data_IF_337606724449
#
_entry.id   IF_337606724449
#
_cell.length_a   1.000
_cell.length_b   1.000
_cell.length_c   1.000
_cell.angle_alpha   90.00
_cell.angle_beta   90.00
_cell.angle_gamma   90.00
#
_symmetry.space_group_name_H-M   'P 1'
#
loop_
_entity.id
_entity.type
_entity.pdbx_description
1 polymer ?
#
# COMPACT_ATOMS: atom_id res chain seq x y z
N UNK A 1 2.73 4.73 13.41
CA UNK A 1 2.18 5.79 14.40
C UNK A 1 2.84 6.57 14.68
N UNK A 2 3.36 7.84 14.19
CA UNK A 2 4.27 9.22 14.85
C UNK A 2 3.78 9.66 16.34
N UNK A 3 2.45 9.29 16.88
CA UNK A 3 1.89 9.71 17.82
C UNK A 3 1.14 8.88 18.70
N UNK A 4 1.19 7.87 18.50
CA UNK A 4 0.75 5.99 19.40
C UNK A 4 1.80 5.25 19.02
N UNK A 5 2.17 4.51 19.71
CA UNK A 5 3.55 3.70 19.47
C UNK A 5 2.70 2.24 19.37
N UNK A 6 2.66 1.86 18.24
CA UNK A 6 2.22 0.44 18.06
C UNK A 6 2.42 -0.80 18.90
N UNK A 7 3.63 -1.01 19.79
CA UNK A 7 3.86 -1.37 20.59
C UNK A 7 2.38 -1.80 22.00
N UNK A 8 1.77 -0.84 22.12
CA UNK A 8 1.02 -0.70 23.27
C UNK A 8 -0.26 -1.56 22.75
N UNK A 9 -0.62 -1.44 21.10
CA UNK A 9 -1.78 -2.40 20.46
C UNK A 9 -1.42 -4.30 21.03
N UNK A 10 0.33 -3.95 21.15
CA UNK A 10 0.65 -5.37 21.07
C UNK A 10 0.74 -5.88 22.83
N UNK A 11 0.75 -4.67 23.75
CA UNK A 11 0.76 -5.07 25.20
C UNK A 11 -0.83 -5.34 25.11
N UNK A 12 -1.73 -4.88 24.54
CA UNK A 12 -2.96 -4.88 25.38
C UNK A 12 -3.66 -6.36 24.72
N UNK A 13 -3.18 -6.69 23.97
CA UNK A 13 -3.62 -7.79 23.16
C UNK A 13 -2.98 -9.02 24.43
N UNK A 14 -1.83 -8.85 24.62
CA UNK A 14 -0.82 -9.66 25.54
C UNK A 14 -1.88 -9.51 27.02
N UNK A 15 -2.38 -8.52 27.63
CA UNK A 15 -3.03 -8.49 28.90
C UNK A 15 -4.39 -9.03 27.81
N UNK A 16 -5.18 -9.33 26.96
CA UNK A 16 -5.90 -9.70 26.76
C UNK A 16 -6.16 -11.22 27.23
N UNK A 17 -4.62 -11.69 26.68
CA UNK A 17 -4.41 -13.23 26.17
C UNK A 17 -4.10 -13.65 27.72
N UNK A 18 -3.63 -12.98 28.44
CA UNK A 18 -3.51 -13.58 30.13
C UNK A 18 -4.51 -13.02 30.76
N UNK A 19 -5.56 -12.49 30.80
CA UNK A 19 -6.90 -12.38 32.01
C UNK A 19 -7.93 -13.11 31.35
N UNK A 20 -8.06 -13.28 30.12
CA UNK A 20 -9.42 -14.04 29.41
C UNK A 20 -8.81 -15.63 28.57
N UNK A 21 -7.46 -16.04 28.98
CA UNK A 21 -7.00 -17.54 28.37
C UNK A 21 -6.96 -16.92 26.85
N UNK A 22 -7.84 -16.34 26.50
CA UNK A 22 -7.48 -16.37 24.66
C UNK A 22 -8.17 -15.07 24.11
N UNK A 23 -7.70 -15.32 22.75
CA UNK A 23 -8.31 -14.15 21.92
C UNK A 23 -9.82 -14.31 21.17
N UNK A 24 -10.99 -14.64 21.64
CA UNK A 24 -11.38 -15.49 20.68
C UNK A 24 -12.79 -14.13 20.30
N UNK A 25 -12.90 -13.10 21.58
CA UNK A 25 -13.89 -12.01 21.63
C UNK A 25 -12.46 -10.76 21.17
N UNK A 26 -11.36 -10.67 20.51
CA UNK A 26 -10.74 -9.67 20.19
C UNK A 26 -9.82 -9.94 18.83
N UNK A 27 -9.78 -8.56 18.15
CA UNK A 27 -8.91 -8.39 17.22
C UNK A 27 -7.70 -7.01 17.28
N UNK A 28 -7.05 -7.18 16.46
CA UNK A 28 -5.80 -6.32 15.82
C UNK A 28 -5.60 -6.05 14.69
N UNK A 29 -5.92 -5.12 14.26
CA UNK A 29 -5.36 -4.52 12.88
C UNK A 29 -4.28 -3.65 12.41
N UNK A 30 -2.93 -4.23 12.12
CA UNK A 30 -1.93 -3.32 11.80
C UNK A 30 -2.16 -2.63 10.55
N UNK A 31 -1.73 -1.26 10.33
CA UNK A 31 -1.87 -0.62 8.88
C UNK A 31 -0.50 -0.21 9.17
N UNK A 32 -0.11 -0.64 7.28
CA UNK A 32 1.55 0.08 6.80
C UNK A 32 1.09 1.39 6.21
N UNK A 33 2.23 2.43 6.06
CA UNK A 33 2.40 3.63 5.60
C UNK A 33 1.17 4.57 5.99
N UNK A 34 0.13 4.52 7.04
CA UNK A 34 -0.43 5.01 7.71
C UNK A 34 -0.13 5.85 8.93
N UNK A 35 -0.60 7.34 8.88
CA UNK A 35 -0.35 8.03 9.71
C UNK A 35 -1.13 8.33 10.80
N UNK A 36 -0.66 9.24 12.18
CA UNK A 36 -2.20 9.32 13.23
C UNK A 36 -3.15 10.39 12.45
N UNK A 37 -4.36 9.65 12.76
CA UNK A 37 -5.23 11.10 12.09
C UNK A 37 -5.81 10.78 11.04
N UNK A 38 -6.57 11.69 10.55
CA UNK A 38 -7.15 11.65 9.42
C UNK A 38 -6.52 12.13 8.11
N UNK A 39 -5.20 11.69 7.25
CA UNK A 39 -4.67 12.27 6.23
C UNK A 39 -5.92 12.37 4.73
N UNK A 40 -6.79 12.24 4.79
CA UNK A 40 -7.85 12.09 3.45
C UNK A 40 -7.50 13.93 3.12
N UNK A 41 -7.07 14.80 3.66
CA UNK A 41 -6.66 15.94 3.17
C UNK A 41 -5.26 16.11 2.96
N UNK A 42 -4.42 15.08 3.18
CA UNK A 42 -2.78 15.08 2.96
C UNK A 42 -2.56 14.01 2.18
N UNK A 43 -3.13 14.14 0.59
CA UNK A 43 -2.88 13.07 -0.72
C UNK A 43 -1.43 13.36 -0.68
N UNK A 44 -0.63 12.64 0.03
CA UNK A 44 0.53 12.72 -0.28
C UNK A 44 1.30 11.09 -0.71
N UNK A 45 1.73 11.17 -1.70
CA UNK A 45 2.96 10.03 -2.01
C UNK A 45 3.88 9.24 -1.39
N UNK A 46 3.52 9.38 0.52
CA UNK A 46 4.32 8.69 1.60
C UNK A 46 3.44 8.27 2.67
N UNK A 47 1.97 8.43 2.35
CA UNK A 47 1.01 7.91 3.65
C UNK A 47 -0.17 7.81 2.95
N UNK A 48 -1.05 6.76 3.09
CA UNK A 48 -2.37 6.18 3.02
C UNK A 48 -3.19 6.47 4.29
N UNK A 49 -4.45 6.63 3.52
CA UNK A 49 -5.25 7.10 4.71
C UNK A 49 -5.97 5.50 5.19
N UNK A 50 -6.10 5.48 6.48
CA UNK A 50 -7.06 4.46 7.44
C UNK A 50 -8.25 4.14 7.48
N UNK A 51 -9.08 5.17 6.96
CA UNK A 51 -10.38 5.23 7.22
C UNK A 51 -10.85 3.88 6.77
N UNK A 52 -10.52 3.45 5.73
CA UNK A 52 -11.34 2.70 4.74
C UNK A 52 -11.36 1.17 5.81
N UNK A 53 -10.06 0.90 5.88
CA UNK A 53 -9.86 -0.22 7.49
C UNK A 53 -10.51 -0.15 8.56
N UNK A 54 -10.68 1.23 9.02
CA UNK A 54 -11.30 1.42 10.15
C UNK A 54 -12.97 1.66 9.95
N UNK A 55 -13.30 1.46 9.16
CA UNK A 55 -15.04 1.41 8.50
C UNK A 55 -15.51 0.22 8.35
N UNK A 56 -14.50 -0.48 7.80
CA UNK A 56 -14.45 -2.15 7.55
C UNK A 56 -14.63 -2.56 8.77
N UNK A 57 -13.90 -2.65 9.48
CA UNK A 57 -13.87 -3.25 10.90
C UNK A 57 -15.00 -2.89 12.04
N UNK A 58 -15.60 -1.57 11.78
CA UNK A 58 -16.76 -1.24 12.46
C UNK A 58 -17.70 -2.37 11.71
N UNK A 59 -18.08 -2.35 10.58
CA UNK A 59 -19.10 -2.93 10.14
C UNK A 59 -18.48 -4.64 10.52
N UNK A 60 -17.45 -5.06 10.31
CA UNK A 60 -17.48 -6.39 10.69
C UNK A 60 -17.68 -6.10 12.41
N UNK A 61 -17.30 -5.70 13.14
CA UNK A 61 -17.51 -5.85 14.64
C UNK A 61 -18.80 -5.40 14.70
N UNK A 62 -19.84 -4.90 14.12
CA UNK A 62 -21.37 -4.92 14.18
C UNK A 62 -22.01 -6.20 13.82
N UNK A 63 -21.48 -6.87 12.23
CA UNK A 63 -21.71 -8.51 11.91
C UNK A 63 -21.40 -8.84 13.13
N UNK A 64 -20.75 -9.34 13.99
CA UNK A 64 -19.89 -10.22 14.87
C UNK A 64 -20.94 -10.09 16.46
N UNK A 65 -21.32 -8.78 16.84
CA UNK A 65 -22.07 -8.75 17.65
C UNK A 65 -23.79 -8.99 17.32
N UNK A 66 -24.27 -8.50 16.60
CA UNK A 66 -25.55 -8.69 16.35
C UNK A 66 -25.87 -10.08 15.42
N UNK A 67 -24.83 -10.52 14.34
CA UNK A 67 -25.24 -11.79 13.72
C UNK A 67 -24.19 -13.06 14.00
N UNK A 68 -23.29 -12.55 14.95
CA UNK A 68 -22.19 -14.04 15.56
C UNK A 68 -21.57 -14.52 14.29
N UNK A 69 -21.27 -12.87 13.22
CA UNK A 69 -20.05 -13.85 11.90
C UNK A 69 -18.75 -12.80 12.56
N UNK A 70 -17.72 -13.89 13.03
CA UNK A 70 -16.31 -13.61 13.07
C UNK A 70 -15.80 -13.09 12.23
N UNK A 71 -14.92 -11.60 12.40
CA UNK A 71 -14.25 -10.60 11.64
C UNK A 71 -13.23 -11.80 11.26
N UNK A 72 -12.26 -11.24 10.65
CA UNK A 72 -10.76 -11.71 9.84
C UNK A 72 -10.06 -11.65 11.23
N UNK A 73 -9.10 -12.33 10.85
CA UNK A 73 -8.15 -13.00 11.71
C UNK A 73 -7.31 -11.51 12.00
N UNK A 74 -6.83 -11.24 13.16
CA UNK A 74 -5.72 -10.51 13.48
C UNK A 74 -4.74 -10.36 12.50
N UNK A 75 -4.07 -9.13 11.87
CA UNK A 75 -3.15 -9.23 11.32
C UNK A 75 -1.63 -9.80 12.10
N UNK A 76 -1.52 -10.47 11.12
CA UNK A 76 -0.31 -11.22 11.06
C UNK A 76 1.10 -10.59 11.78
N UNK A 77 2.32 -10.84 12.80
CA UNK A 77 3.26 -9.78 13.14
C UNK A 77 4.11 -10.11 14.33
N UNK A 78 5.34 -9.71 13.96
CA UNK A 78 6.69 -10.10 15.17
C UNK A 78 6.56 -8.74 15.78
N UNK A 79 6.97 -8.89 16.90
CA UNK A 79 7.53 -7.78 18.09
C UNK A 79 8.84 -8.06 17.75
N UNK A 80 10.22 -6.57 17.78
CA UNK A 80 11.15 -6.75 17.02
C UNK A 80 11.46 -5.50 17.91
N UNK A 81 12.53 -5.26 19.41
CA UNK A 81 12.88 -3.96 19.74
C UNK A 81 12.07 -2.85 20.11
N UNK A 82 10.42 -3.43 20.44
CA UNK A 82 9.29 -2.76 20.70
C UNK A 82 8.60 -2.23 19.15
N UNK A 83 9.26 -2.72 18.26
CA UNK A 83 8.70 -2.52 16.37
C UNK A 83 7.85 -3.55 16.26
N UNK A 84 6.58 -3.35 15.60
CA UNK A 84 5.91 -4.30 15.00
C UNK A 84 6.31 -4.50 13.52
N UNK A 85 6.74 -5.48 13.33
CA UNK A 85 6.93 -6.29 11.56
C UNK A 85 5.63 -6.89 11.43
N UNK A 86 5.53 -6.58 10.15
CA UNK A 86 3.90 -6.93 9.80
C UNK A 86 4.52 -8.29 8.60
N UNK A 87 4.09 -9.63 9.21
CA UNK A 87 3.97 -10.31 8.04
C UNK A 87 4.40 -9.95 6.47
N UNK A 88 6.24 -10.32 5.92
CA UNK A 88 6.28 -9.88 4.42
C UNK A 88 5.75 -10.75 3.48
N UNK A 89 5.43 -11.84 3.60
CA UNK A 89 4.90 -13.41 3.27
C UNK A 89 3.65 -13.08 2.44
N UNK A 90 3.29 -12.85 1.05
CA UNK A 90 1.70 -12.76 0.83
C UNK A 90 1.03 -13.79 1.34
N UNK A 91 1.50 -14.78 1.17
CA UNK A 91 0.57 -16.09 1.54
C UNK A 91 0.41 -16.29 3.05
N UNK A 92 1.13 -15.67 4.14
CA UNK A 92 1.25 -16.05 5.41
C UNK A 92 0.33 -14.49 6.37
N UNK A 93 0.51 -13.49 5.04
CA UNK A 93 -0.32 -12.07 5.77
C UNK A 93 -1.61 -12.55 6.37
N UNK A 94 -2.01 -11.58 7.63
CA UNK A 94 -3.67 -12.16 7.88
C UNK A 94 -3.77 -10.44 8.26
N UNK A 95 -5.49 -9.97 7.85
CA UNK A 95 -5.52 -8.73 8.54
C UNK A 95 -6.37 -8.80 7.48
N UNK A 96 -6.29 -7.21 6.80
CA UNK A 96 -7.28 -6.34 5.75
C UNK A 96 -6.84 -5.64 5.04
N UNK A 97 -5.72 -5.26 4.90
CA UNK A 97 -4.82 -4.41 4.23
C UNK A 97 -3.82 -5.06 3.15
N UNK A 98 -4.28 -4.67 1.53
CA UNK A 98 -3.26 -5.41 0.70
C UNK A 98 -1.71 -5.44 0.98
N UNK A 99 -1.51 -6.07 0.83
CA UNK A 99 0.21 -6.08 0.28
C UNK A 99 0.33 -5.64 -1.23
N UNK A 100 1.90 -5.14 -1.11
CA UNK A 100 1.66 -4.03 -2.98
C UNK A 100 3.63 -4.31 -2.39
N UNK A 101 3.83 -4.61 -3.79
CA UNK A 101 5.45 -4.21 -4.32
C UNK A 101 5.11 -3.60 -5.18
N UNK A 102 6.45 -2.76 -5.68
CA UNK A 102 6.88 -2.33 -7.07
C UNK A 102 8.29 -2.37 -7.50
N UNK A 103 8.39 -2.36 -8.77
CA UNK A 103 9.72 -2.37 -9.39
C UNK A 103 9.62 -1.48 -10.77
N UNK A 104 10.67 -1.08 -11.11
CA UNK A 104 11.41 0.03 -12.75
C UNK A 104 12.08 -0.84 -13.18
N UNK A 105 12.03 -1.17 -14.64
CA UNK A 105 12.95 -1.43 -15.22
C UNK A 105 12.76 -0.30 -16.59
N UNK A 106 13.99 -0.13 -17.87
CA UNK A 106 14.12 0.20 -18.49
C UNK A 106 13.25 -0.29 -19.39
N UNK A 107 12.91 0.89 -20.42
CA UNK A 107 11.82 0.34 -21.71
C UNK A 107 12.11 -1.21 -22.09
N UNK A 108 13.84 -0.48 -22.79
CA UNK A 108 14.18 -1.75 -23.76
C UNK A 108 14.55 -3.23 -23.37
N UNK A 109 13.60 -3.66 -23.19
CA UNK A 109 13.80 -5.15 -22.71
C UNK A 109 12.70 -6.16 -22.73
N UNK A 110 13.35 -7.30 -23.10
CA UNK A 110 12.21 -8.91 -23.70
C UNK A 110 11.21 -8.63 -22.48
N UNK A 111 9.85 -8.43 -22.73
CA UNK A 111 9.02 -8.25 -22.22
C UNK A 111 8.41 -9.82 -21.89
N UNK A 112 9.18 -10.47 -20.57
CA UNK A 112 8.43 -12.12 -20.36
C UNK A 112 7.38 -11.93 -20.57
N UNK A 113 5.98 -12.83 -21.36
CA UNK A 113 4.98 -12.89 -20.99
C UNK A 113 5.62 -14.03 -19.95
N UNK A 114 4.85 -13.11 -18.87
CA UNK A 114 4.73 -13.61 -17.13
C UNK A 114 3.23 -14.41 -16.88
N UNK A 115 3.39 -15.92 -16.94
CA UNK A 115 1.78 -16.06 -15.97
C UNK A 115 2.04 -15.70 -14.41
N UNK A 116 0.99 -14.66 -14.36
CA UNK A 116 1.06 -13.80 -13.26
C UNK A 116 0.51 -15.23 -12.35
N UNK A 117 0.87 -15.42 -11.26
CA UNK A 117 0.40 -16.13 -10.21
C UNK A 117 0.46 -15.52 -9.03
N UNK A 118 1.40 -14.66 -8.23
CA UNK A 118 2.16 -13.76 -7.36
C UNK A 118 3.03 -12.58 -7.86
N UNK A 119 3.13 -11.95 -7.08
CA UNK A 119 3.46 -10.61 -6.27
C UNK A 119 5.48 -10.72 -7.14
N UNK A 120 5.60 -11.73 -6.97
CA UNK A 120 7.49 -12.16 -7.24
C UNK A 120 7.01 -12.38 -8.85
N UNK A 121 6.00 -13.05 -9.46
CA UNK A 121 6.47 -13.81 -10.45
C UNK A 121 6.18 -12.28 -11.65
N UNK A 122 5.19 -11.81 -11.19
CA UNK A 122 4.97 -10.17 -11.75
C UNK A 122 6.34 -9.31 -12.06
N UNK A 123 6.81 -9.16 -10.90
CA UNK A 123 8.34 -8.16 -10.40
C UNK A 123 9.67 -9.11 -10.83
N UNK A 124 9.62 -10.51 -11.38
CA UNK A 124 10.70 -10.80 -12.01
C UNK A 124 11.05 -10.54 -12.96
N UNK A 125 12.32 -10.29 -12.37
CA UNK A 125 13.54 -9.35 -13.90
C UNK A 125 13.13 -7.72 -13.36
N UNK A 126 12.30 -7.12 -12.69
CA UNK A 126 12.38 -5.96 -11.81
C UNK A 126 13.59 -5.33 -11.11
N UNK A 127 13.65 -4.17 -10.63
CA UNK A 127 14.38 -3.24 -9.75
C UNK A 127 13.19 -2.43 -8.74
N UNK A 128 13.89 -1.89 -7.38
CA UNK A 128 13.35 -1.04 -6.72
C UNK A 128 13.95 0.09 -7.04
N UNK A 129 14.84 0.35 -7.87
CA UNK A 129 15.97 1.32 -8.44
C UNK A 129 16.38 1.15 -9.75
N UNK A 130 16.71 2.36 -10.57
CA UNK A 130 16.84 2.03 -12.02
C UNK A 130 17.79 3.27 -12.32
N UNK A 131 19.00 3.45 -12.93
CA UNK A 131 19.48 4.43 -13.64
C UNK A 131 19.86 4.52 -15.43
N UNK A 132 19.27 5.72 -15.79
CA UNK A 132 18.32 5.92 -17.12
C UNK A 132 19.35 6.95 -17.35
N UNK A 133 19.08 7.67 -19.10
CA UNK A 133 19.75 8.84 -19.45
C UNK A 133 18.29 9.48 -19.18
N UNK A 134 18.28 11.18 -19.41
CA UNK A 134 16.97 11.95 -19.93
C UNK A 134 16.67 11.68 -20.96
N UNK A 135 15.07 11.34 -21.09
CA UNK A 135 14.23 10.95 -22.24
C UNK A 135 14.25 9.25 -22.11
N UNK A 136 14.92 9.10 -21.85
CA UNK A 136 14.84 7.72 -21.68
C UNK A 136 13.48 6.75 -21.19
N UNK A 137 12.92 5.72 -21.78
CA UNK A 137 11.91 5.32 -21.06
C UNK A 137 12.02 3.76 -20.20
N UNK A 138 11.04 4.25 -19.26
CA UNK A 138 11.34 3.19 -18.06
C UNK A 138 9.42 2.45 -17.85
N UNK A 139 9.79 1.44 -17.77
CA UNK A 139 8.23 0.66 -17.44
C UNK A 139 8.05 0.60 -15.78
N UNK A 140 7.77 1.30 -14.60
CA UNK A 140 7.06 1.10 -13.70
C UNK A 140 5.65 -0.10 -13.54
N UNK A 141 6.24 -0.37 -12.60
CA UNK A 141 4.91 -2.08 -12.47
C UNK A 141 4.77 -2.00 -10.48
N UNK A 142 3.53 -2.28 -10.60
CA UNK A 142 3.04 -2.64 -8.73
C UNK A 142 2.49 -4.01 -9.12
N UNK A 143 2.30 -4.54 -8.46
CA UNK A 143 1.40 -6.14 -8.10
C UNK A 143 1.31 -6.19 -6.79
N UNK A 144 0.15 -6.38 -6.53
CA UNK A 144 -0.75 -6.76 -5.11
C UNK A 144 -1.46 -7.91 -4.72
N UNK A 145 -1.31 -7.81 -4.09
CA UNK A 145 -2.22 -9.62 -3.54
C UNK A 145 -3.05 -9.22 -2.37
N UNK A 146 -4.42 -9.30 -2.12
CA UNK A 146 -5.51 -9.32 -0.88
C UNK A 146 -4.78 -10.49 0.54
N UNK A 147 -4.92 -10.36 1.76
CA UNK A 147 -4.83 -10.92 2.79
C UNK A 147 -6.50 -11.69 2.74
N UNK A 148 -6.52 -13.44 2.87
CA UNK A 148 -7.24 -14.05 3.00
C UNK A 148 -8.53 -13.71 3.06
N UNK A 149 -9.76 -14.07 2.28
CA UNK A 149 -11.30 -13.39 2.23
C UNK A 149 -11.26 -11.72 2.54
N UNK A 150 -9.81 -10.83 2.14
CA UNK A 150 -9.99 -9.04 2.19
C UNK A 150 -10.70 -8.89 0.61
N UNK A 151 -11.23 -9.98 0.07
CA UNK A 151 -11.81 -9.20 -1.12
C UNK A 151 -10.93 -9.12 -2.46
N UNK A 152 -11.19 -8.29 -3.18
CA UNK A 152 -10.45 -7.94 -4.57
C UNK A 152 -9.55 -6.96 -4.57
N UNK A 153 -8.73 -6.82 -5.53
CA UNK A 153 -7.59 -5.11 -5.68
C UNK A 153 -8.89 -4.33 -6.82
N UNK A 154 -9.05 -3.37 -6.83
CA UNK A 154 -10.27 -2.64 -7.05
C UNK A 154 -9.52 -1.43 -8.07
N UNK A 155 -8.03 -0.98 -7.33
CA UNK A 155 -7.37 -0.15 -8.29
C UNK A 155 -5.67 -0.45 -7.76
N UNK A 156 -4.87 0.20 -9.18
CA UNK A 156 -3.85 0.46 -9.08
C UNK A 156 -3.28 1.81 -9.28
N UNK A 157 -2.63 2.19 -9.16
CA UNK A 157 -2.63 4.06 -9.29
C UNK A 157 -1.10 4.39 -9.56
N UNK A 158 -0.46 4.94 -10.00
CA UNK A 158 1.27 5.65 -10.25
C UNK A 158 0.77 7.30 -9.89
N UNK A 159 2.07 7.53 -8.91
CA UNK A 159 2.42 8.72 -9.06
C UNK A 159 3.56 8.77 -9.30
N UNK A 160 3.72 9.69 -10.79
CA UNK A 160 5.09 9.31 -11.35
C UNK A 160 6.70 10.13 -10.75
N UNK A 161 6.19 11.27 -10.38
CA UNK A 161 7.84 11.82 -9.11
C UNK A 161 6.58 11.82 -7.99
N UNK A 162 7.93 12.63 -7.01
CA UNK A 162 7.64 12.89 -5.64
C UNK A 162 7.51 14.12 -5.64
N UNK A 163 5.77 14.85 -5.60
CA UNK A 163 5.93 16.52 -5.38
C UNK A 163 6.40 17.39 -4.60
N UNK A 164 7.08 16.70 -3.34
CA UNK A 164 7.48 16.78 -1.90
C UNK A 164 8.63 17.01 -2.13
N UNK A 165 9.81 16.50 -2.88
CA UNK A 165 11.19 16.03 -2.65
C UNK A 165 11.85 17.46 -3.35
N UNK A 166 10.71 17.77 -4.83
CA UNK A 166 10.89 18.91 -6.03
C UNK A 166 10.64 20.29 -5.11
N UNK A 167 9.64 20.16 -4.16
CA UNK A 167 9.01 21.26 -3.34
C UNK A 167 10.00 22.02 -2.39
N UNK A 168 10.74 20.81 -1.79
CA UNK A 168 11.68 20.87 -0.74
C UNK A 168 13.00 21.88 -1.25
N UNK A 169 13.57 21.39 -2.09
CA UNK A 169 14.65 21.84 -2.81
C UNK A 169 14.89 23.00 -3.12
N UNK A 170 13.91 23.60 -3.42
CA UNK A 170 13.78 25.05 -4.30
C UNK A 170 12.93 26.15 -2.70
N UNK A 171 12.18 25.66 -1.55
CA UNK A 171 11.09 26.58 -0.67
C UNK A 171 11.98 27.58 -0.02
N UNK A 172 11.62 28.67 -0.53
CA UNK A 172 12.35 30.24 0.50
C UNK A 172 11.38 29.20 2.01
N UNK A 173 12.16 29.77 3.21
CA UNK A 173 11.85 29.81 4.60
C UNK A 173 10.67 30.76 4.83
N UNK A 174 9.61 30.62 4.70
CA UNK A 174 8.25 31.55 5.11
C UNK A 174 7.09 31.05 3.86
N UNK A 175 7.26 30.65 3.03
CA UNK A 175 6.06 29.97 2.15
C UNK A 175 4.89 29.48 3.07
N UNK A 176 3.85 29.77 2.70
CA UNK A 176 2.62 29.48 3.31
C UNK A 176 2.45 27.74 2.86
N UNK A 177 2.20 27.30 4.80
CA UNK A 177 2.05 25.23 4.45
C UNK A 177 0.66 24.80 3.71
N UNK A 178 -0.07 25.87 3.73
CA UNK A 178 -1.32 25.44 3.12
C UNK A 178 -0.60 25.92 1.37
N UNK A 179 -0.27 26.96 1.12
CA UNK A 179 0.34 26.61 -0.55
C UNK A 179 1.22 25.27 -0.50
N UNK A 180 1.99 24.47 0.59
CA UNK A 180 2.81 23.99 0.02
C UNK A 180 1.39 22.48 -0.08
N UNK A 181 0.83 22.47 0.87
CA UNK A 181 -0.24 21.37 0.92
C UNK A 181 -0.99 21.54 -0.73
N UNK A 182 -1.16 22.52 -1.31
CA UNK A 182 -1.98 22.71 -2.37
C UNK A 182 -1.10 22.34 -3.44
N UNK A 183 -0.32 22.80 -3.41
CA UNK A 183 1.11 22.98 -4.68
C UNK A 183 1.11 21.58 -5.46
N UNK A 184 1.44 20.34 -4.46
CA UNK A 184 2.35 19.15 -4.46
C UNK A 184 1.79 18.05 -4.79
N UNK A 185 0.51 18.26 -5.70
CA UNK A 185 0.06 16.58 -6.40
C UNK A 185 0.53 16.22 -7.83
N UNK A 186 1.35 15.24 -7.50
CA UNK A 186 1.42 14.70 -9.29
C UNK A 186 0.36 14.02 -9.85
N UNK A 187 0.54 14.55 -10.86
CA UNK A 187 -0.56 13.22 -11.82
C UNK A 187 -0.39 12.06 -11.35
N UNK A 188 -1.39 11.45 -10.82
CA UNK A 188 -1.88 9.84 -10.83
C UNK A 188 -2.53 9.47 -11.93
N UNK A 189 -1.48 8.39 -13.03
CA UNK A 189 -2.31 7.10 -14.19
C UNK A 189 -2.62 6.57 -13.22
N UNK A 190 -4.15 6.11 -13.57
CA UNK A 190 -4.32 4.89 -13.55
C UNK A 190 -3.34 3.85 -14.44
N UNK A 191 -3.26 2.50 -13.94
CA UNK A 191 -2.81 1.48 -14.38
C UNK A 191 -4.79 0.93 -15.02
N UNK A 192 -3.56 0.57 -16.26
CA UNK A 192 -4.82 -1.23 -16.82
C UNK A 192 -4.55 -2.27 -15.88
N UNK A 193 -6.03 -2.64 -14.65
CA UNK A 193 -5.97 -3.85 -14.22
C UNK A 193 -5.59 -4.77 -14.68
N UNK A 194 -4.63 -5.85 -14.32
CA UNK A 194 -4.52 -7.47 -14.67
C UNK A 194 -4.78 -8.17 -13.50
N UNK A 195 -5.77 -8.79 -13.06
CA UNK A 195 -6.10 -9.66 -12.40
C UNK A 195 -5.55 -10.86 -12.53
N UNK A 196 -4.80 -11.76 -11.13
CA UNK A 196 -4.61 -13.13 -11.45
C UNK A 196 -5.10 -13.66 -10.09
N UNK A 197 -5.09 -14.97 -9.94
CA UNK A 197 -5.07 -15.53 -9.03
C UNK A 197 -4.13 -16.52 -8.38
N UNK A 198 -4.03 -16.13 -7.05
CA UNK A 198 -2.73 -16.70 -6.34
C UNK A 198 -2.76 -18.63 -5.82
N UNK A 199 -1.70 -19.36 -5.90
CA UNK A 199 -1.98 -20.95 -5.54
C UNK A 199 -2.63 -21.44 -4.75
N UNK A 200 -2.81 -20.04 -3.09
CA UNK A 200 -3.87 -20.60 -2.48
C UNK A 200 -5.37 -19.95 -2.22
N UNK A 201 -5.60 -19.13 -3.94
CA UNK A 201 -6.78 -18.89 -4.07
C UNK A 201 -7.27 -17.17 -3.79
N UNK A 202 -6.47 -16.73 -3.27
CA UNK A 202 -6.65 -15.20 -3.21
C UNK A 202 -6.25 -14.01 -4.16
N UNK A 203 -6.85 -13.33 -4.53
CA UNK A 203 -7.08 -12.40 -5.86
C UNK A 203 -5.60 -11.49 -5.62
N UNK A 204 -4.99 -11.77 -6.82
CA UNK A 204 -3.93 -10.42 -6.90
C UNK A 204 -4.27 -9.97 -8.08
N UNK A 205 -3.30 -8.31 -8.55
CA UNK A 205 -3.61 -8.00 -9.64
C UNK A 205 -2.25 -7.32 -9.91
N UNK A 206 -2.01 -6.45 -10.89
CA UNK A 206 -0.89 -6.12 -11.25
C UNK A 206 -1.08 -4.46 -12.30
N UNK A 207 -0.45 -4.29 -12.57
CA UNK A 207 0.00 -3.24 -13.72
C UNK A 207 0.70 -2.02 -13.85
N UNK A 208 1.27 -2.01 -15.46
CA UNK A 208 2.58 -0.86 -15.83
C UNK A 208 2.22 0.25 -15.96
N UNK A 209 3.08 0.79 -16.15
CA UNK A 209 3.14 2.18 -16.55
C UNK A 209 4.32 2.63 -17.36
N UNK A 210 4.28 2.66 -18.90
CA UNK A 210 5.71 3.31 -18.94
C UNK A 210 5.28 4.71 -19.38
N UNK A 211 6.46 5.46 -18.78
CA UNK A 211 6.88 6.63 -18.57
C UNK A 211 8.41 7.51 -18.72
N UNK A 212 8.89 8.56 -19.24
CA UNK A 212 10.37 9.22 -19.61
C UNK A 212 10.17 10.35 -18.74
N UNK A 213 11.88 10.60 -17.59
CA UNK A 213 11.82 11.81 -17.54
C UNK A 213 12.84 12.91 -17.73
N UNK A 214 12.75 14.31 -17.98
CA UNK A 214 13.13 14.78 -19.15
C UNK A 214 14.66 15.44 -18.67
N UNK A 215 14.27 15.08 -17.24
CA UNK A 215 15.73 16.20 -16.45
C UNK A 215 16.72 15.35 -16.08
N UNK A 216 18.05 15.42 -15.79
CA UNK A 216 18.30 14.86 -14.41
C UNK A 216 18.14 15.11 -12.70
N UNK A 217 18.49 14.14 -12.45
CA UNK A 217 17.76 13.72 -10.92
C UNK A 217 17.41 12.69 -10.21
N UNK A 218 16.86 12.88 -9.01
CA UNK A 218 16.57 11.33 -8.55
C UNK A 218 15.25 11.58 -8.40
N UNK A 219 13.94 10.94 -9.12
CA UNK A 219 12.61 10.76 -9.04
C UNK A 219 12.22 9.77 -8.16
N UNK A 220 11.10 9.63 -7.53
CA UNK A 220 10.32 8.66 -6.31
C UNK A 220 9.29 8.05 -6.67
N UNK A 221 9.07 7.62 -7.87
CA UNK A 221 7.45 7.27 -8.18
C UNK A 221 6.98 6.20 -7.08
N UNK A 222 5.96 6.17 -7.04
CA UNK A 222 4.98 5.64 -5.90
C UNK A 222 3.60 5.10 -6.76
N UNK A 223 3.44 3.66 -6.48
CA UNK A 223 2.37 2.92 -6.56
C UNK A 223 1.76 3.02 -5.55
N UNK A 224 0.21 3.07 -5.90
CA UNK A 224 -0.54 3.28 -4.84
C UNK A 224 -1.87 1.67 -5.36
N UNK A 225 -2.01 0.58 -4.16
CA UNK A 225 -3.65 0.28 -4.37
C UNK A 225 -4.67 0.36 -3.36
N UNK A 226 -5.70 -0.40 -3.87
CA UNK A 226 -7.15 -0.23 -3.38
C UNK A 226 -7.08 -1.50 -3.57
N UNK A 227 -7.99 -1.80 -2.10
CA UNK A 227 -8.59 -3.62 -2.25
C UNK A 227 -10.22 -3.46 -1.27
N UNK A 228 -10.97 -3.91 -1.87
CA UNK A 228 -12.48 -4.03 -1.52
C UNK A 228 -13.07 -5.46 -1.14
N UNK A 229 -13.63 -5.60 0.17
CA UNK A 229 -13.82 -6.69 0.79
C UNK A 229 -15.22 -7.61 -0.35
N UNK A 230 -16.03 -6.68 -1.20
CA UNK A 230 -17.43 -7.24 -1.98
C UNK A 230 -16.64 -6.93 -3.70
N UNK A 231 -15.96 -6.04 -3.61
CA UNK A 231 -14.97 -6.24 -5.11
C UNK A 231 -15.96 -4.60 -5.67
N UNK A 232 -16.45 -3.96 -5.05
CA UNK A 232 -17.44 -2.50 -5.53
C UNK A 232 -16.18 -1.61 -5.48
N UNK A 233 -16.40 -1.13 -6.74
CA UNK A 233 -14.81 -0.42 -7.20
C UNK A 233 -15.66 0.86 -6.49
N UNK A 234 -16.54 1.07 -6.72
CA UNK A 234 -17.61 2.83 -6.74
C UNK A 234 -17.88 2.90 -5.09
N UNK A 235 -17.28 1.61 -4.32
CA UNK A 235 -17.55 1.99 -3.07
C UNK A 235 -16.54 2.93 -2.45
N UNK A 236 -17.10 4.19 -1.63
CA UNK A 236 -15.87 4.44 -1.89
C UNK A 236 -15.08 4.57 0.30
N UNK A 237 -15.88 4.18 0.91
CA UNK A 237 -16.27 4.11 2.60
C UNK A 237 -15.39 3.00 3.20
N UNK A 238 -15.01 1.61 2.30
CA UNK A 238 -14.17 0.59 2.45
C UNK A 238 -13.77 0.31 2.23
N UNK A 239 -12.58 1.24 0.74
CA UNK A 239 -11.22 0.87 0.42
C UNK A 239 -10.20 1.05 1.00
N UNK A 240 -9.63 0.00 1.24
CA UNK A 240 -8.66 -0.41 1.94
C UNK A 240 -7.06 -0.11 1.43
N UNK A 241 -6.30 0.95 1.50
CA UNK A 241 -5.24 1.47 0.70
C UNK A 241 -4.02 0.76 1.17
N UNK A 242 -2.83 0.45 0.38
CA UNK A 242 -1.26 0.83 0.49
C UNK A 242 -0.97 1.17 -0.42
N UNK A 243 0.67 1.64 -0.47
CA UNK A 243 1.43 2.23 -1.64
C UNK A 243 2.77 1.13 -1.58
N UNK A 244 3.60 1.03 -2.06
CA UNK A 244 4.83 0.91 -2.59
C UNK A 244 6.10 2.45 -3.40
N UNK A 245 7.26 2.46 -3.12
CA UNK A 245 8.21 3.31 -4.17
C UNK A 245 8.97 2.46 -4.48
N UNK A 246 9.54 3.19 -5.87
CA UNK A 246 10.43 3.07 -6.72
C UNK A 246 11.23 4.22 -7.38
N UNK A 247 12.42 4.27 -7.78
CA UNK A 247 13.47 5.17 -7.48
C UNK A 247 13.99 5.17 -9.03
N UNK A 248 13.54 5.85 -9.65
CA UNK A 248 15.11 6.56 -10.68
C UNK A 248 15.48 7.16 -10.80
N UNK A 249 17.11 7.27 -11.05
CA UNK A 249 18.02 7.98 -11.29
C UNK A 249 18.29 8.34 -12.69
N UNK A 250 18.07 9.57 -13.29
CA UNK A 250 18.52 10.43 -14.05
C UNK A 250 19.27 10.71 -14.29
N UNK A 251 20.30 10.36 -15.83
CA UNK A 251 21.95 11.06 -15.58
C UNK A 251 22.34 11.52 -16.86
#
# INVERSE_FOLDING_TARGET
>A
DEATCPWCGDWYRSAVRKYKGNEDDFRIYYYERCMHGDVSALDTDMVVNYLGGLKQALLDLSDWVERGIAPRQSSAYEMEGGIVHLEKDPAKRKGMQPIIAAGVRAAEGIVKTVEANSIAAVLDGMTDCVHVKAGEKVVLCAAAEVPEGSGQITELKFSLSDPMFGTYANRKIGEDYASFMAGGRSERVVGELHHFTTEDGRDGAYAEVETSYDKTGTYFATAFVKSQRDSRTEELYTQIKNLARMRIIVE
#
